data_IF_428500923539
#
_entry.id   IF_428500923539
#
_cell.length_a   1.000
_cell.length_b   1.000
_cell.length_c   1.000
_cell.angle_alpha   90.00
_cell.angle_beta   90.00
_cell.angle_gamma   90.00
#
_symmetry.space_group_name_H-M   'P 1'
#
loop_
_entity.id
_entity.type
_entity.pdbx_description
1 polymer ?
#
# COMPACT_ATOMS: atom_id res chain seq x y z
N UNK A 1 24.33 -0.80 -21.35
CA UNK A 1 23.67 0.43 -21.70
C UNK A 1 23.05 1.29 -20.84
N UNK A 2 24.27 2.34 -20.01
CA UNK A 2 23.75 2.57 -18.71
C UNK A 2 23.10 3.76 -18.53
N UNK A 3 21.92 4.07 -18.07
CA UNK A 3 21.09 5.11 -17.64
C UNK A 3 21.72 5.62 -16.36
N UNK A 4 22.60 6.57 -16.22
CA UNK A 4 23.00 6.73 -15.04
C UNK A 4 21.83 8.19 -14.07
N UNK A 5 21.25 8.27 -12.86
CA UNK A 5 20.23 8.88 -12.58
C UNK A 5 18.99 8.73 -12.25
N UNK A 6 19.00 7.83 -11.72
CA UNK A 6 17.53 7.83 -10.71
C UNK A 6 17.11 7.28 -9.60
N UNK A 7 17.91 8.82 -8.80
CA UNK A 7 17.63 7.87 -7.38
C UNK A 7 16.47 8.12 -6.27
N UNK A 8 15.93 6.85 -6.54
CA UNK A 8 14.80 6.42 -5.89
C UNK A 8 14.77 6.73 -4.36
N UNK A 9 13.83 7.76 -3.88
CA UNK A 9 13.28 8.26 -3.16
C UNK A 9 12.66 7.19 -2.31
N UNK A 10 13.19 6.67 -0.75
CA UNK A 10 12.36 5.98 -0.34
C UNK A 10 11.86 6.44 1.17
N UNK A 11 10.82 6.48 1.59
CA UNK A 11 10.18 6.34 3.26
C UNK A 11 10.89 5.95 4.25
N UNK A 12 12.09 6.53 4.93
CA UNK A 12 12.82 6.22 5.88
C UNK A 12 11.75 5.72 7.52
N UNK A 13 11.06 6.88 7.65
CA UNK A 13 9.81 6.58 8.89
C UNK A 13 8.94 5.80 8.43
N UNK A 14 8.05 5.03 9.65
CA UNK A 14 7.25 4.08 9.62
C UNK A 14 6.49 4.76 11.13
N UNK A 15 5.04 5.17 11.01
CA UNK A 15 4.30 5.13 10.12
C UNK A 15 4.18 6.95 8.67
N UNK A 16 3.69 6.54 7.95
CA UNK A 16 4.10 7.70 7.00
C UNK A 16 3.70 9.09 7.27
N UNK A 17 4.55 9.93 7.51
CA UNK A 17 4.58 11.41 7.87
C UNK A 17 3.92 12.11 7.33
N UNK A 18 3.38 11.82 6.00
CA UNK A 18 2.40 12.75 5.27
C UNK A 18 0.60 11.52 5.53
N UNK A 19 0.49 11.33 6.27
CA UNK A 19 -0.82 10.37 7.04
C UNK A 19 -1.29 11.46 8.10
N UNK A 20 -2.27 11.79 7.95
CA UNK A 20 -2.95 12.49 8.48
C UNK A 20 -4.75 12.31 8.98
N UNK A 21 -5.07 12.58 10.15
CA UNK A 21 -6.46 11.95 9.51
C UNK A 21 -7.47 10.99 8.48
N UNK A 22 -6.41 9.90 8.24
CA UNK A 22 -6.63 8.87 7.63
C UNK A 22 -6.68 9.56 5.80
N UNK A 23 -5.97 10.47 5.97
CA UNK A 23 -5.68 11.12 3.94
C UNK A 23 -4.04 11.14 4.49
N UNK A 24 -3.86 11.90 2.83
CA UNK A 24 -2.78 12.02 2.53
C UNK A 24 -2.62 13.66 2.42
N UNK A 25 -1.21 13.71 3.48
CA UNK A 25 -1.49 15.76 2.99
C UNK A 25 -0.82 16.11 1.79
N UNK A 26 0.06 14.95 1.04
CA UNK A 26 0.68 15.67 -0.27
C UNK A 26 -0.42 14.93 -1.43
N UNK A 27 -1.25 14.94 -2.01
CA UNK A 27 -2.16 14.96 -2.63
C UNK A 27 -1.52 15.54 -4.05
N UNK A 28 -1.35 16.93 -4.09
CA UNK A 28 -0.91 18.14 -4.96
C UNK A 28 0.55 17.46 -5.43
N UNK A 29 1.14 16.78 -4.43
CA UNK A 29 2.35 16.29 -5.04
C UNK A 29 2.78 14.63 -5.23
N UNK A 30 2.01 14.03 -5.18
CA UNK A 30 1.31 12.77 -4.48
C UNK A 30 2.59 11.94 -6.03
N UNK A 31 3.97 11.47 -5.02
CA UNK A 31 4.83 11.04 -6.53
C UNK A 31 3.83 9.47 -6.68
N UNK A 32 4.56 9.29 -7.98
CA UNK A 32 3.40 7.92 -8.63
C UNK A 32 3.84 6.63 -7.67
N UNK A 33 4.60 6.73 -7.08
CA UNK A 33 5.05 5.61 -6.26
C UNK A 33 3.85 5.54 -4.98
N UNK A 34 3.57 6.64 -4.48
CA UNK A 34 3.13 6.83 -3.48
C UNK A 34 1.15 6.71 -3.95
N UNK A 35 1.10 7.05 -5.21
CA UNK A 35 -0.31 6.60 -5.76
C UNK A 35 -1.04 5.51 -6.34
N UNK A 36 0.63 4.36 -6.53
CA UNK A 36 0.49 3.00 -6.87
C UNK A 36 0.26 2.19 -4.91
N UNK A 37 0.57 3.13 -4.44
CA UNK A 37 0.52 1.99 -3.14
C UNK A 37 -0.46 1.63 -2.44
N UNK A 38 -0.68 0.35 -2.26
CA UNK A 38 0.81 -0.91 -1.98
C UNK A 38 1.16 -1.83 -2.88
N UNK A 39 0.85 -1.31 -4.71
CA UNK A 39 1.35 -1.49 -5.50
C UNK A 39 1.01 -3.16 -5.92
N UNK A 40 -0.36 -3.17 -5.40
CA UNK A 40 -0.92 -4.81 -5.89
C UNK A 40 -1.02 -5.39 -7.49
N UNK A 41 -0.71 -4.32 -8.51
CA UNK A 41 -0.69 -4.44 -9.59
C UNK A 41 1.16 -4.78 -10.23
N UNK A 42 2.03 -4.33 -9.48
CA UNK A 42 3.12 -4.40 -9.29
C UNK A 42 3.24 -6.81 -9.72
N UNK A 43 4.06 -7.03 -10.73
CA UNK A 43 3.83 -8.43 -10.76
C UNK A 43 4.95 -9.21 -9.89
N UNK A 44 5.42 -8.87 -8.63
CA UNK A 44 6.27 -8.89 -8.04
C UNK A 44 5.35 -8.56 -6.19
N UNK A 45 4.11 -8.15 -6.33
CA UNK A 45 3.28 -7.49 -5.30
C UNK A 45 3.09 -8.77 -4.39
N UNK A 46 2.77 -10.19 -4.80
CA UNK A 46 2.75 -11.42 -4.04
C UNK A 46 4.07 -11.64 -2.97
N UNK A 47 4.89 -11.32 -3.25
CA UNK A 47 6.66 -11.58 -2.22
C UNK A 47 6.34 -10.42 -1.11
N UNK A 48 5.56 -8.96 -1.45
CA UNK A 48 5.21 -7.95 -0.72
C UNK A 48 4.05 -8.17 0.07
N UNK A 49 3.37 -9.64 0.06
CA UNK A 49 1.38 -9.46 0.96
C UNK A 49 2.12 -9.31 2.51
N UNK A 50 3.37 -9.63 3.18
CA UNK A 50 3.11 -9.57 4.49
C UNK A 50 3.39 -8.18 4.92
N UNK A 51 4.06 -7.67 4.05
CA UNK A 51 3.90 -6.30 4.67
C UNK A 51 3.33 -5.47 4.19
N UNK A 52 2.13 -5.82 2.74
CA UNK A 52 1.05 -5.06 2.75
C UNK A 52 -0.24 -5.11 4.02
N UNK A 53 -0.13 -6.84 4.85
CA UNK A 53 -0.82 -7.01 5.53
C UNK A 53 -0.44 -6.18 6.80
N UNK A 54 1.02 -6.24 7.46
CA UNK A 54 1.02 -4.92 8.50
C UNK A 54 1.04 -4.06 8.32
N UNK A 55 1.38 -3.56 7.16
CA UNK A 55 0.74 -1.76 7.30
C UNK A 55 -1.32 -1.87 6.91
N UNK A 56 -1.95 -3.02 7.12
CA UNK A 56 -3.15 -3.03 6.92
C UNK A 56 -3.76 -2.16 7.66
N UNK A 57 -3.67 -2.57 8.96
CA UNK A 57 -4.14 -2.09 10.18
C UNK A 57 -3.56 -0.51 10.65
N UNK A 58 -2.53 -0.28 9.98
CA UNK A 58 -1.79 1.44 9.98
C UNK A 58 -2.08 2.22 9.52
N UNK A 59 -2.19 2.04 7.74
CA UNK A 59 -2.61 2.66 6.34
C UNK A 59 -4.34 2.61 6.15
N UNK A 60 -4.96 3.74 5.99
CA UNK A 60 -6.04 3.73 6.08
C UNK A 60 -5.97 3.51 3.88
N UNK A 61 -5.03 3.56 3.49
CA UNK A 61 -5.09 3.39 2.28
C UNK A 61 -5.34 2.05 1.81
N UNK A 62 -4.47 1.30 2.37
CA UNK A 62 -3.92 -0.01 2.79
C UNK A 62 -5.07 -0.99 2.82
N UNK A 63 -5.72 -0.39 4.11
CA UNK A 63 -7.16 -1.11 4.31
C UNK A 63 -8.11 -0.56 3.35
N UNK A 64 -8.78 0.26 2.64
CA UNK A 64 -9.49 0.40 1.43
C UNK A 64 -9.04 0.32 0.59
N UNK A 65 -7.87 -0.67 0.21
CA UNK A 65 -6.73 -1.20 -1.16
C UNK A 65 -7.87 -2.40 -0.81
N UNK A 66 -7.21 -3.33 0.24
CA UNK A 66 -7.35 -4.62 0.49
C UNK A 66 -8.97 -5.06 0.56
N UNK A 67 -9.78 -4.27 1.46
CA UNK A 67 -11.15 -4.76 1.22
C UNK A 67 -11.92 -4.23 0.19
N UNK A 68 -11.46 -3.49 -1.02
CA UNK A 68 -11.59 -3.52 -2.17
C UNK A 68 -11.32 -4.69 -3.35
N UNK A 69 -10.27 -5.31 -2.45
CA UNK A 69 -9.66 -6.56 -3.08
C UNK A 69 -10.31 -7.42 -2.60
N UNK A 70 -10.90 -7.93 -1.35
CA UNK A 70 -11.80 -8.96 -0.81
C UNK A 70 -12.61 -8.54 -1.38
N UNK A 71 -13.47 -8.15 -1.58
CA UNK A 71 -14.96 -7.54 -2.44
C UNK A 71 -14.87 -8.39 -4.24
N UNK A 72 -14.04 -7.68 -4.68
CA UNK A 72 -13.51 -8.55 -5.99
C UNK A 72 -13.79 -9.93 -6.60
N UNK A 73 -12.68 -10.43 -5.35
CA UNK A 73 -12.33 -11.93 -4.94
C UNK A 73 -13.33 -12.85 -4.77
N UNK A 74 -14.53 -12.39 -3.56
CA UNK A 74 -15.61 -13.14 -2.78
C UNK A 74 -14.82 -13.42 -1.85
N UNK A 75 -14.23 -12.94 -1.21
CA UNK A 75 -13.15 -13.22 0.10
C UNK A 75 -13.93 -13.17 1.25
N UNK A 76 -14.52 -14.18 1.45
CA UNK A 76 -15.63 -14.33 2.94
C UNK A 76 -15.12 -14.56 4.32
N UNK A 77 -14.94 -13.73 5.17
CA UNK A 77 -13.72 -14.34 6.24
C UNK A 77 -15.13 -15.81 6.70
N UNK A 78 -14.54 -16.90 6.98
CA UNK A 78 -14.83 -17.64 7.64
C UNK A 78 -14.77 -17.67 8.80
N UNK A 79 -15.91 -17.64 9.67
CA UNK A 79 -16.34 -17.58 10.99
C UNK A 79 -15.53 -18.96 11.79
N UNK A 80 -14.48 -18.98 11.88
CA UNK A 80 -13.48 -20.44 12.56
C UNK A 80 -14.35 -20.73 14.50
N UNK A 81 -15.40 -20.43 13.79
CA UNK A 81 -16.48 -20.79 15.53
C UNK A 81 -16.50 -22.57 15.19
N UNK A 82 -15.19 -22.82 16.21
CA UNK A 82 -15.28 -24.38 16.08
C UNK A 82 -14.81 -24.43 17.85
#
# INVERSE_FOLDING_TARGET
MTEPDTSVLYMKAKPCVFLKNNLCTLYAHRPASCADYPHLQQIRSKFRMKHIIEQYGVCPIVYKSIEKLKEKTGFVMQDVSS
#
